data_IF_453805599371
#
_entry.id   IF_453805599371
#
_cell.length_a   1.000
_cell.length_b   1.000
_cell.length_c   1.000
_cell.angle_alpha   90.00
_cell.angle_beta   90.00
_cell.angle_gamma   90.00
#
_symmetry.space_group_name_H-M   'P 1'
#
loop_
_entity.id
_entity.type
_entity.pdbx_description
1 polymer ?
#
# COMPACT_ATOMS: atom_id res chain seq x y z
N UNK A 1 -13.44 1.57 23.79
CA UNK A 1 -12.74 0.43 23.05
C UNK A 1 -13.36 1.24 21.35
N UNK A 2 -12.53 1.97 20.40
CA UNK A 2 -13.14 1.70 19.12
C UNK A 2 -13.08 0.94 18.29
N UNK A 3 -14.59 1.30 17.78
CA UNK A 3 -15.40 0.48 16.84
C UNK A 3 -14.30 0.20 15.50
N UNK A 4 -14.21 -1.29 15.27
CA UNK A 4 -13.39 -1.46 13.89
C UNK A 4 -14.25 -1.21 12.87
N UNK A 5 -14.21 0.73 12.52
CA UNK A 5 -15.28 0.30 10.92
C UNK A 5 -14.67 -0.24 10.06
N UNK A 6 -15.60 -1.05 9.13
CA UNK A 6 -14.54 -1.82 8.14
C UNK A 6 -14.66 -0.84 6.46
N UNK A 7 -15.40 -0.02 6.53
CA UNK A 7 -15.15 0.91 5.81
C UNK A 7 -14.11 1.99 5.96
N UNK A 8 -13.57 2.52 7.19
CA UNK A 8 -12.26 3.42 7.56
C UNK A 8 -11.28 2.07 6.49
N UNK A 9 -11.30 0.98 7.71
CA UNK A 9 -9.83 0.49 7.03
C UNK A 9 -10.04 -0.03 5.11
N UNK A 10 -11.03 0.25 4.45
CA UNK A 10 -10.83 0.54 2.97
C UNK A 10 -9.73 1.51 2.52
N UNK A 11 -10.49 2.34 3.00
CA UNK A 11 -10.23 3.85 2.97
C UNK A 11 -8.17 3.64 2.70
N UNK A 12 -7.95 3.30 4.11
CA UNK A 12 -6.68 3.30 4.59
C UNK A 12 -5.83 2.23 3.71
N UNK A 13 -5.90 1.17 3.54
CA UNK A 13 -5.09 -0.10 3.62
C UNK A 13 -5.66 -0.72 1.85
N UNK A 14 -6.80 -0.57 1.11
CA UNK A 14 -7.29 -1.52 0.16
C UNK A 14 -6.50 -0.61 -1.11
N UNK A 15 -5.88 -1.09 -2.02
CA UNK A 15 -4.95 -0.86 -2.96
C UNK A 15 -3.90 0.11 -2.78
N UNK A 16 -3.41 0.26 -1.84
CA UNK A 16 -2.42 1.46 -1.35
C UNK A 16 -1.09 0.61 -1.21
N UNK A 17 -0.31 0.51 -2.13
CA UNK A 17 1.27 0.01 -2.11
C UNK A 17 2.21 1.52 -1.70
N UNK A 18 3.25 0.53 -1.23
CA UNK A 18 4.28 1.73 -0.91
C UNK A 18 5.87 1.33 -1.85
N UNK A 19 6.01 2.47 -2.78
CA UNK A 19 7.71 2.21 -3.43
C UNK A 19 8.49 1.52 -1.96
N UNK A 20 9.72 0.59 -2.86
CA UNK A 20 10.49 0.13 -1.53
C UNK A 20 11.63 1.17 -1.87
N UNK A 21 11.72 2.17 -2.81
CA UNK A 21 13.50 2.69 -2.97
C UNK A 21 12.61 4.36 -2.21
N UNK A 22 11.46 4.84 -2.96
CA UNK A 22 11.12 6.18 -2.30
C UNK A 22 10.05 6.39 -1.67
N UNK A 23 9.88 5.49 -1.04
CA UNK A 23 8.85 5.15 0.18
C UNK A 23 7.32 6.05 -0.21
N UNK A 24 7.02 6.63 -1.45
CA UNK A 24 5.81 7.10 -1.70
C UNK A 24 5.02 6.17 -1.87
N UNK A 25 3.29 6.55 -1.83
CA UNK A 25 2.57 5.83 -1.41
C UNK A 25 1.66 6.32 -2.61
N UNK A 26 0.67 4.88 -3.13
CA UNK A 26 0.26 4.72 -4.76
C UNK A 26 -0.33 4.27 -4.24
N UNK A 27 -2.24 4.16 -5.25
CA UNK A 27 -3.17 3.80 -5.35
C UNK A 27 -3.23 2.76 -6.60
N UNK A 28 -2.96 1.54 -6.39
CA UNK A 28 -3.06 0.59 -7.85
C UNK A 28 -3.68 -0.41 -7.40
N UNK A 29 -4.58 -1.49 -8.48
CA UNK A 29 -4.88 -2.57 -8.15
C UNK A 29 -3.98 -3.30 -8.41
N UNK A 30 -4.13 -4.94 -7.56
CA UNK A 30 -3.08 -5.82 -7.03
C UNK A 30 -2.56 -6.16 -8.74
N UNK A 31 -3.44 -6.35 -9.36
CA UNK A 31 -3.13 -6.65 -11.15
C UNK A 31 -2.03 -6.15 -11.59
N UNK A 32 -2.32 -5.06 -11.83
CA UNK A 32 -1.30 -3.52 -12.34
C UNK A 32 0.00 -3.95 -12.16
N UNK A 33 0.17 -3.63 -10.08
CA UNK A 33 1.36 -4.04 -9.88
C UNK A 33 2.23 -5.41 -10.92
N UNK A 34 1.45 -6.58 -10.31
CA UNK A 34 2.11 -7.77 -10.47
C UNK A 34 2.30 -7.53 -12.08
N UNK A 35 1.36 -7.44 -12.74
CA UNK A 35 1.65 -6.84 -14.39
C UNK A 35 3.22 -6.07 -15.01
N UNK A 36 3.81 -5.59 -13.34
CA UNK A 36 4.37 -4.41 -13.70
C UNK A 36 4.54 -3.09 -14.44
N UNK A 37 2.57 -3.01 -14.93
CA UNK A 37 2.53 -1.70 -14.89
C UNK A 37 2.61 -0.21 -14.77
N UNK A 38 2.62 -0.22 -13.55
CA UNK A 38 2.75 0.58 -12.63
C UNK A 38 4.08 0.99 -11.75
N UNK A 39 4.26 2.46 -12.42
CA UNK A 39 5.85 3.01 -12.04
C UNK A 39 5.52 3.95 -10.92
N UNK A 40 6.90 4.06 -9.74
CA UNK A 40 6.56 4.99 -8.91
C UNK A 40 6.58 6.44 -9.72
N UNK A 41 5.99 7.41 -9.35
CA UNK A 41 5.68 8.57 -10.43
C UNK A 41 7.19 9.69 -9.72
N UNK A 42 8.00 9.16 -8.57
CA UNK A 42 8.91 9.52 -8.13
C UNK A 42 10.12 8.77 -9.08
N UNK A 43 10.45 7.52 -8.48
CA UNK A 43 12.10 6.92 -8.91
C UNK A 43 11.74 6.35 -9.85
N UNK A 44 10.33 6.14 -10.48
CA UNK A 44 10.17 5.32 -11.75
C UNK A 44 10.19 3.90 -11.62
N UNK A 45 10.98 3.59 -10.21
CA UNK A 45 11.26 2.06 -10.15
C UNK A 45 9.66 1.21 -9.90
N UNK A 46 9.98 -0.02 -10.41
CA UNK A 46 8.43 -1.46 -10.33
C UNK A 46 8.73 -1.76 -9.03
N UNK A 47 9.54 -1.92 -7.84
CA UNK A 47 9.50 -2.29 -6.56
C UNK A 47 8.48 -1.63 -5.81
N UNK A 48 7.22 -2.31 -5.37
CA UNK A 48 6.73 -2.37 -4.50
C UNK A 48 5.86 -2.63 -3.42
N UNK A 49 5.97 -2.32 -2.36
CA UNK A 49 5.15 -3.22 -1.10
C UNK A 49 3.83 -3.25 -0.69
N UNK A 50 3.06 -3.86 -0.05
CA UNK A 50 1.75 -3.22 0.18
C UNK A 50 1.89 -2.92 1.38
N UNK A 51 0.80 -1.88 1.63
CA UNK A 51 0.94 -1.38 2.92
C UNK A 51 0.24 -1.86 3.82
N UNK A 52 0.48 -2.55 5.07
CA UNK A 52 0.25 -3.41 6.12
C UNK A 52 -0.31 -2.19 7.44
N UNK A 53 -1.12 -2.90 8.08
CA UNK A 53 -1.46 -1.82 9.29
C UNK A 53 -0.86 -2.23 10.17
N UNK A 54 0.22 -1.30 10.97
CA UNK A 54 0.80 -1.90 11.88
C UNK A 54 -0.26 -2.49 13.06
N UNK A 55 -0.24 -3.63 12.45
CA UNK A 55 -0.42 -4.46 14.09
C UNK A 55 1.03 -4.14 15.65
N UNK A 56 0.27 -3.82 16.14
CA UNK A 56 1.12 -3.95 17.55
C UNK A 56 1.79 -5.35 17.44
N UNK A 57 2.94 -5.32 16.72
CA UNK A 57 3.92 -6.43 17.13
C UNK A 57 4.41 -6.05 18.43
N UNK A 58 3.54 -6.30 19.79
CA UNK A 58 4.68 -6.65 20.97
C UNK A 58 5.09 -7.87 20.83
N UNK A 59 6.09 -7.43 21.56
CA UNK A 59 6.97 -8.77 21.37
C UNK A 59 7.65 -9.18 20.47
#
# INVERSE_FOLDING_TARGET
MAVKIPAAQARLLKNIWICKNCNSKIRAKSRQIIEGKVKCRKCKSRNFRPMRKRGTTAK
#
